data_IF_645430215919
#
_entry.id   IF_645430215919
#
_cell.length_a   1.000
_cell.length_b   1.000
_cell.length_c   1.000
_cell.angle_alpha   90.00
_cell.angle_beta   90.00
_cell.angle_gamma   90.00
#
_symmetry.space_group_name_H-M   'P 1'
#
loop_
_entity.id
_entity.type
_entity.pdbx_description
1 polymer ?
#
# COMPACT_ATOMS: atom_id res chain seq x y z
N UNK A 1 28.43 85.67 10.72
CA UNK A 1 28.77 84.51 9.45
C UNK A 1 28.86 82.76 9.70
N UNK A 2 28.27 82.82 10.95
CA UNK A 2 27.74 81.11 11.80
C UNK A 2 26.48 80.51 11.32
N UNK A 3 25.86 81.84 10.96
CA UNK A 3 24.31 80.63 10.73
C UNK A 3 23.91 79.93 9.51
N UNK A 4 24.96 80.00 8.38
CA UNK A 4 24.75 79.70 7.09
C UNK A 4 25.17 77.97 7.17
N UNK A 5 26.53 77.97 7.55
CA UNK A 5 26.97 76.67 7.67
C UNK A 5 26.20 75.25 8.37
N UNK A 6 25.53 75.71 9.71
CA UNK A 6 24.48 75.07 10.38
C UNK A 6 23.44 74.37 9.47
N UNK A 7 22.62 75.03 8.56
CA UNK A 7 21.62 74.81 7.64
C UNK A 7 22.03 73.35 6.78
N UNK A 8 23.51 74.15 6.11
CA UNK A 8 23.92 73.33 5.28
C UNK A 8 24.61 71.52 5.56
N UNK A 9 24.95 71.56 6.41
CA UNK A 9 25.44 70.09 7.18
C UNK A 9 24.13 69.52 7.85
N UNK A 10 23.24 70.16 8.52
CA UNK A 10 21.56 69.71 8.85
C UNK A 10 20.89 69.23 7.79
N UNK A 11 21.22 69.38 6.52
CA UNK A 11 20.37 68.51 5.03
C UNK A 11 21.58 67.98 4.22
N UNK A 12 22.63 67.86 4.99
CA UNK A 12 23.62 66.61 4.51
C UNK A 12 23.55 65.29 5.07
N UNK A 13 23.02 65.23 6.55
CA UNK A 13 22.65 64.58 7.65
C UNK A 13 21.02 63.85 7.33
N UNK A 14 20.26 64.87 6.42
CA UNK A 14 18.66 64.62 6.48
C UNK A 14 18.23 63.86 5.13
N UNK A 15 19.64 64.15 4.31
CA UNK A 15 19.73 63.12 3.14
C UNK A 15 20.41 61.97 3.41
N UNK A 16 21.61 61.86 4.09
CA UNK A 16 22.36 60.56 4.27
C UNK A 16 21.26 59.42 4.98
N UNK A 17 19.93 60.39 6.19
CA UNK A 17 19.41 59.24 6.87
C UNK A 17 18.08 58.78 5.58
N UNK A 18 17.83 59.75 5.26
CA UNK A 18 16.80 59.18 3.98
C UNK A 18 17.06 57.83 2.79
N UNK A 19 18.68 57.96 2.30
CA UNK A 19 19.44 56.99 1.84
C UNK A 19 19.73 55.55 2.53
N UNK A 20 19.78 55.32 3.53
CA UNK A 20 19.83 54.69 4.47
C UNK A 20 18.46 53.71 4.74
N UNK A 21 17.11 54.46 4.69
CA UNK A 21 15.99 54.01 5.00
C UNK A 21 15.55 53.38 3.62
N UNK A 22 15.64 53.50 2.42
CA UNK A 22 15.48 52.93 0.95
C UNK A 22 15.91 51.64 0.73
N UNK A 23 17.30 51.28 1.62
CA UNK A 23 18.06 49.98 1.95
C UNK A 23 17.51 48.80 2.45
N UNK A 24 16.69 49.41 2.90
CA UNK A 24 16.07 48.19 3.98
C UNK A 24 14.59 47.79 3.54
N UNK A 25 14.61 47.80 2.12
CA UNK A 25 13.57 46.69 1.65
C UNK A 25 13.98 45.94 0.39
N UNK A 26 14.97 44.82 1.49
CA UNK A 26 15.52 43.38 0.96
C UNK A 26 14.38 42.88 1.10
N UNK A 27 14.15 42.62 -0.37
CA UNK A 27 12.70 41.49 -0.70
C UNK A 27 13.03 40.07 0.42
N UNK A 28 12.19 40.20 1.25
CA UNK A 28 11.94 38.92 2.14
C UNK A 28 11.51 38.00 0.77
N UNK A 29 12.15 37.62 0.11
CA UNK A 29 11.92 36.49 -0.97
C UNK A 29 11.01 35.14 0.12
N UNK A 30 9.76 35.38 0.44
CA UNK A 30 9.29 34.34 0.89
C UNK A 30 8.85 33.34 -0.08
N UNK A 31 10.13 32.47 0.95
CA UNK A 31 10.24 30.85 0.54
C UNK A 31 9.35 30.51 0.59
N UNK A 32 8.38 30.29 -0.83
CA UNK A 32 6.91 29.58 -0.52
C UNK A 32 7.50 27.94 -0.09
N UNK A 33 7.89 27.55 0.88
CA UNK A 33 7.83 26.37 1.60
C UNK A 33 6.67 25.80 0.79
N UNK A 34 7.35 25.02 -0.32
CA UNK A 34 5.95 23.61 -1.04
C UNK A 34 6.03 22.81 -0.22
N UNK A 35 4.75 23.13 0.52
CA UNK A 35 4.36 21.94 1.75
C UNK A 35 3.62 21.08 0.45
N UNK A 36 4.61 19.86 0.63
CA UNK A 36 4.12 18.72 -0.70
C UNK A 36 2.53 18.55 0.22
N UNK A 37 1.76 18.53 -0.77
CA UNK A 37 0.27 17.86 -0.31
C UNK A 37 0.37 15.90 -0.08
N UNK A 38 -0.17 16.20 1.50
CA UNK A 38 -0.45 14.72 1.90
C UNK A 38 -0.91 13.90 0.57
N UNK A 39 -0.74 12.85 0.13
CA UNK A 39 -1.07 11.64 -0.12
C UNK A 39 -1.69 10.63 0.47
N UNK A 40 -2.42 9.79 -0.57
CA UNK A 40 -2.79 8.61 0.03
C UNK A 40 -2.05 7.38 -0.81
N UNK A 41 -1.94 6.54 -0.78
CA UNK A 41 -1.10 5.16 -0.91
C UNK A 41 -1.42 4.04 -1.27
N UNK A 42 -1.57 3.89 -2.30
CA UNK A 42 -2.42 2.57 -3.02
C UNK A 42 -1.53 1.44 -3.60
N UNK A 43 -1.39 0.27 -3.08
CA UNK A 43 -0.94 -1.08 -4.24
C UNK A 43 -1.83 -1.91 -4.55
N UNK A 44 -1.92 -2.93 -5.43
CA UNK A 44 -2.77 -3.81 -5.94
C UNK A 44 -1.96 -5.22 -5.38
N UNK A 45 -2.97 -6.02 -5.43
CA UNK A 45 -2.91 -7.62 -5.68
C UNK A 45 -3.70 -8.36 -6.20
N UNK A 46 -3.11 -8.72 -7.42
CA UNK A 46 -4.09 -9.28 -8.45
C UNK A 46 -4.18 -10.78 -8.66
N UNK A 47 -4.92 -11.48 -7.03
CA UNK A 47 -5.20 -12.63 -6.84
C UNK A 47 -6.31 -13.49 -6.97
N UNK A 48 -6.54 -13.35 -8.62
CA UNK A 48 -7.60 -13.97 -9.07
C UNK A 48 -7.05 -15.15 -10.23
N UNK A 49 -6.96 -15.98 -10.24
CA UNK A 49 -6.06 -17.30 -11.76
C UNK A 49 -6.93 -17.21 -11.87
N UNK A 50 -8.53 -16.93 -12.48
CA UNK A 50 -9.18 -17.20 -13.41
C UNK A 50 -9.78 -16.01 -14.21
N UNK A 51 -8.95 -14.79 -13.75
CA UNK A 51 -9.46 -13.66 -14.12
C UNK A 51 -8.54 -13.35 -15.09
N UNK A 52 -9.29 -12.32 -16.78
CA UNK A 52 -8.34 -12.02 -17.83
C UNK A 52 -7.43 -10.80 -16.87
N UNK A 53 -6.47 -10.39 -17.62
CA UNK A 53 -5.53 -9.61 -17.72
C UNK A 53 -6.54 -8.15 -17.15
N UNK A 54 -6.50 -7.58 -16.32
CA UNK A 54 -7.41 -6.39 -16.25
C UNK A 54 -6.37 -5.17 -16.10
N UNK A 55 -7.53 -3.83 -16.53
CA UNK A 55 -6.48 -2.38 -16.53
C UNK A 55 -7.48 -1.41 -14.83
N UNK A 56 -7.02 -0.84 -14.48
CA UNK A 56 -7.62 -0.32 -12.86
C UNK A 56 -7.80 1.45 -13.58
N UNK A 57 -9.36 1.39 -13.08
CA UNK A 57 -10.16 2.96 -13.38
C UNK A 57 -10.19 3.72 -12.08
N UNK A 58 -10.10 4.91 -12.22
CA UNK A 58 -10.12 5.59 -10.92
C UNK A 58 -11.45 6.76 -11.32
N UNK A 59 -12.70 6.52 -10.59
CA UNK A 59 -14.08 7.29 -11.13
C UNK A 59 -13.90 7.59 -13.07
N UNK A 60 -13.87 6.40 -13.45
CA UNK A 60 -13.88 6.09 -14.89
C UNK A 60 -12.72 6.44 -15.65
N UNK A 61 -11.46 7.01 -14.95
CA UNK A 61 -10.33 7.21 -15.56
C UNK A 61 -9.56 6.27 -15.47
N UNK A 62 -8.79 5.89 -16.28
CA UNK A 62 -7.55 4.76 -16.79
C UNK A 62 -6.46 5.08 -15.92
N UNK A 63 -6.39 4.22 -14.75
CA UNK A 63 -5.20 4.70 -14.37
C UNK A 63 -3.79 3.65 -14.45
N UNK A 64 -3.98 2.64 -14.91
CA UNK A 64 -2.62 1.62 -15.25
C UNK A 64 -3.18 1.11 -16.37
N UNK A 65 -1.87 0.33 -16.66
CA UNK A 65 -1.89 -0.64 -18.53
C UNK A 65 -2.34 -2.16 -18.13
N UNK A 66 -2.46 -3.27 -18.83
CA UNK A 66 -2.63 -4.02 -18.14
C UNK A 66 -2.08 -5.15 -17.48
N UNK A 67 -2.73 -5.69 -16.41
CA UNK A 67 -2.01 -6.48 -14.86
C UNK A 67 -2.69 -7.38 -15.24
N UNK A 68 -1.91 -8.63 -15.51
CA UNK A 68 -2.15 -10.23 -15.86
C UNK A 68 -2.52 -10.62 -13.88
N UNK A 69 -3.06 -11.82 -14.07
CA UNK A 69 -3.44 -12.29 -12.50
C UNK A 69 -2.03 -13.15 -12.06
N UNK A 70 -2.09 -13.07 -11.19
CA UNK A 70 -0.55 -13.31 -10.29
C UNK A 70 -0.10 -11.80 -9.96
N UNK A 71 -0.17 -11.08 -10.74
CA UNK A 71 0.85 -10.00 -10.41
C UNK A 71 0.48 -9.19 -8.90
N UNK A 72 1.26 -8.93 -8.06
CA UNK A 72 1.40 -7.78 -6.86
C UNK A 72 2.48 -6.68 -6.95
N UNK A 73 1.96 -5.59 -6.56
CA UNK A 73 2.35 -4.87 -6.40
C UNK A 73 3.96 -4.72 -4.93
N UNK A 74 5.28 -4.26 -5.54
CA UNK A 74 6.15 -4.10 -4.45
C UNK A 74 6.38 -3.29 -3.74
N UNK A 75 5.57 -2.18 -4.26
CA UNK A 75 5.40 -0.22 -3.69
C UNK A 75 4.20 0.13 -3.80
N UNK A 76 3.74 0.95 -2.82
CA UNK A 76 2.68 1.69 -3.10
C UNK A 76 2.98 2.99 -4.20
N UNK A 77 1.97 3.29 -4.89
CA UNK A 77 1.79 4.17 -5.34
C UNK A 77 1.10 5.43 -5.04
N UNK A 78 1.41 6.57 -5.21
CA UNK A 78 0.62 7.75 -4.19
C UNK A 78 -0.39 8.35 -5.19
N UNK A 79 -1.83 8.38 -4.37
CA UNK A 79 -2.89 9.31 -5.07
C UNK A 79 -3.36 10.33 -4.38
N UNK A 80 -3.70 11.68 -4.93
CA UNK A 80 -4.35 12.73 -4.34
C UNK A 80 -5.45 11.74 -3.18
N UNK A 81 -5.79 12.20 -1.63
CA UNK A 81 -6.73 12.14 -1.37
C UNK A 81 -8.26 12.65 -1.78
N UNK A 82 -9.10 11.62 -1.88
CA UNK A 82 -10.50 11.98 -2.51
C UNK A 82 -11.27 10.66 -2.17
N UNK A 83 -12.46 11.32 -3.07
CA UNK A 83 -13.66 9.55 -2.89
C UNK A 83 -13.41 8.93 -4.47
N UNK A 84 -12.81 7.99 -4.54
CA UNK A 84 -13.24 6.68 -5.70
C UNK A 84 -13.76 5.71 -5.64
N UNK A 85 -14.88 6.06 -6.60
CA UNK A 85 -15.19 4.37 -7.44
C UNK A 85 -14.04 3.86 -8.12
N UNK A 86 -14.05 2.34 -7.73
CA UNK A 86 -12.80 2.03 -8.86
C UNK A 86 -13.27 1.16 -9.51
N UNK A 87 -12.83 0.85 -11.19
CA UNK A 87 -13.02 -0.10 -11.87
C UNK A 87 -11.85 -0.50 -12.62
N UNK A 88 -12.26 -2.26 -12.53
CA UNK A 88 -11.48 -2.93 -12.71
C UNK A 88 -11.89 -3.83 -14.49
N UNK A 89 -11.43 -3.38 -15.52
CA UNK A 89 -11.99 -3.54 -17.03
C UNK A 89 -11.06 -4.82 -17.48
N UNK A 90 -11.33 -5.45 -18.41
CA UNK A 90 -10.84 -6.31 -19.10
C UNK A 90 -9.37 -5.70 -20.01
N UNK A 91 -8.14 -6.17 -19.63
CA UNK A 91 -7.39 -5.19 -20.54
C UNK A 91 -7.85 -5.06 -22.18
N UNK A 92 -7.66 -4.17 -22.61
CA UNK A 92 -8.06 -3.54 -23.98
C UNK A 92 -9.79 -3.99 -24.21
N UNK A 93 -10.42 -3.24 -23.59
CA UNK A 93 -11.55 -3.67 -23.85
C UNK A 93 -12.21 -2.90 -22.52
N UNK A 94 -14.07 -2.71 -22.64
CA UNK A 94 -14.76 -2.21 -21.96
C UNK A 94 -15.30 -2.79 -20.41
N UNK A 95 -14.92 -4.56 -20.62
CA UNK A 95 -15.88 -5.13 -19.82
C UNK A 95 -15.64 -5.12 -18.57
N UNK A 96 -16.36 -4.58 -17.33
CA UNK A 96 -16.26 -4.70 -16.28
C UNK A 96 -16.32 -6.21 -15.93
N UNK A 97 -14.48 -6.39 -15.09
CA UNK A 97 -14.53 -7.58 -14.28
C UNK A 97 -14.63 -7.59 -13.04
N UNK A 98 -14.17 -5.88 -12.62
CA UNK A 98 -14.65 -6.39 -10.72
C UNK A 98 -15.08 -4.85 -10.49
N UNK A 99 -15.48 -4.44 -9.82
CA UNK A 99 -15.42 -2.99 -8.83
C UNK A 99 -15.29 -2.74 -7.50
N UNK A 100 -15.08 -1.25 -6.82
CA UNK A 100 -15.19 -1.36 -5.50
C UNK A 100 -15.61 -0.20 -5.90
N UNK A 101 -17.17 -0.01 -4.98
CA UNK A 101 -17.83 1.12 -4.79
C UNK A 101 -17.05 1.93 -3.94
N UNK A 102 -17.53 3.38 -4.48
CA UNK A 102 -17.12 4.57 -3.89
C UNK A 102 -17.01 5.13 -2.49
N UNK A 103 -15.43 4.85 -2.15
CA UNK A 103 -15.58 5.47 -0.93
C UNK A 103 -13.77 6.23 -0.79
N UNK A 104 -14.11 6.48 0.86
CA UNK A 104 -12.86 7.78 0.95
C UNK A 104 -11.91 7.20 1.01
N UNK A 105 -10.92 7.81 0.49
CA UNK A 105 -9.07 7.23 0.26
C UNK A 105 -8.49 8.75 1.49
N UNK A 106 -8.13 8.75 2.46
CA UNK A 106 -7.72 9.72 3.19
C UNK A 106 -6.20 9.90 3.14
N UNK A 107 -5.86 11.09 3.58
CA UNK A 107 -4.20 11.46 3.26
C UNK A 107 -3.58 10.82 4.07
N UNK A 108 -2.26 10.19 3.76
CA UNK A 108 -1.41 9.67 4.71
C UNK A 108 -1.75 8.50 5.26
N UNK A 109 -2.57 7.70 4.08
CA UNK A 109 -3.29 6.46 4.57
C UNK A 109 -2.91 5.65 3.71
N UNK A 110 -2.48 4.45 3.90
CA UNK A 110 -2.04 2.85 2.68
C UNK A 110 -3.63 2.33 2.79
N UNK A 111 -3.61 1.59 1.22
CA UNK A 111 -5.21 0.50 1.12
C UNK A 111 -3.92 -0.30 -0.24
N UNK A 112 -4.60 -1.52 0.26
CA UNK A 112 -4.14 -2.92 -0.82
C UNK A 112 -5.85 -2.99 -1.46
N UNK A 113 -5.44 -2.65 -2.88
CA UNK A 113 -6.91 -2.73 -3.83
C UNK A 113 -6.24 -4.77 -3.71
N UNK A 114 -7.43 -5.67 -3.25
CA UNK A 114 -7.10 -7.04 -3.86
C UNK A 114 -8.49 -7.38 -4.50
N UNK A 115 -8.00 -8.36 -5.87
CA UNK A 115 -8.88 -8.82 -6.60
C UNK A 115 -8.63 -10.43 -6.37
N UNK A 116 -9.73 -11.10 -6.25
CA UNK A 116 -10.10 -12.35 -6.09
C UNK A 116 -10.99 -12.85 -6.46
N UNK A 117 -11.31 -14.53 -6.71
CA UNK A 117 -12.47 -15.18 -7.32
C UNK A 117 -13.61 -15.38 -6.24
N UNK A 118 -14.89 -14.50 -6.99
CA UNK A 118 -15.58 -15.72 -6.02
C UNK A 118 -16.46 -16.70 -6.62
N UNK A 119 -15.85 -17.32 -7.62
CA UNK A 119 -16.11 -18.55 -8.55
C UNK A 119 -14.99 -18.82 -9.86
N UNK A 120 -15.16 -19.49 -9.93
CA UNK A 120 -14.35 -20.05 -11.58
C UNK A 120 -15.04 -18.84 -12.58
N UNK A 121 -16.34 -17.67 -12.14
CA UNK A 121 -16.54 -16.69 -13.28
C UNK A 121 -16.70 -15.31 -12.75
N UNK A 122 -16.31 -15.23 -11.85
CA UNK A 122 -16.69 -13.93 -11.17
C UNK A 122 -15.68 -14.12 -10.38
N UNK A 123 -14.87 -12.34 -10.61
CA UNK A 123 -13.72 -11.86 -9.43
C UNK A 123 -14.48 -10.71 -8.95
N UNK A 124 -14.18 -10.94 -7.41
CA UNK A 124 -14.59 -9.92 -6.68
C UNK A 124 -13.27 -9.10 -6.10
N UNK A 125 -13.75 -7.81 -6.08
CA UNK A 125 -12.81 -6.62 -5.27
C UNK A 125 -12.67 -6.15 -4.11
N UNK A 126 -11.56 -6.13 -3.25
CA UNK A 126 -11.33 -5.32 -1.95
C UNK A 126 -10.64 -4.69 -1.61
N UNK A 127 -11.17 -3.55 -0.81
CA UNK A 127 -10.44 -2.67 -0.37
C UNK A 127 -9.84 -2.84 0.91
N UNK A 128 -8.68 -3.17 1.37
CA UNK A 128 -8.06 -3.79 2.55
C UNK A 128 -7.29 -2.90 2.94
N UNK A 129 -7.32 -1.87 4.44
CA UNK A 129 -7.01 -0.59 5.11
C UNK A 129 -5.43 -1.13 5.21
N UNK A 130 -4.44 -0.78 5.17
CA UNK A 130 -3.18 -1.02 5.57
C UNK A 130 -2.72 -0.75 6.51
N UNK A 131 -2.66 -1.18 8.15
CA UNK A 131 -2.61 -0.31 9.57
C UNK A 131 -1.30 -0.49 9.56
N UNK A 132 -0.23 0.00 9.67
CA UNK A 132 1.41 0.62 10.01
C UNK A 132 1.30 1.06 11.42
N UNK A 133 0.59 1.63 11.81
CA UNK A 133 0.52 2.23 13.28
C UNK A 133 1.10 1.27 14.61
N UNK A 134 0.77 0.25 14.00
CA UNK A 134 1.15 -1.48 15.43
C UNK A 134 2.96 -1.29 15.08
N UNK A 135 3.48 -0.87 14.30
CA UNK A 135 4.78 -1.78 14.05
C UNK A 135 6.02 -0.73 15.50
N UNK A 136 6.54 -1.88 15.64
CA UNK A 136 7.31 -1.45 16.87
C UNK A 136 8.57 -1.82 16.37
N UNK A 137 9.74 -0.83 16.61
CA UNK A 137 11.32 -1.00 16.50
C UNK A 137 11.92 -2.57 16.71
N UNK A 138 11.47 -3.33 17.63
CA UNK A 138 12.03 -4.78 18.22
C UNK A 138 11.21 -5.65 17.57
N UNK A 139 10.31 -5.61 16.97
CA UNK A 139 9.27 -6.62 16.44
C UNK A 139 8.78 -6.66 15.17
N UNK A 140 8.99 -8.29 13.90
CA UNK A 140 8.20 -8.65 13.08
C UNK A 140 6.69 -8.32 12.76
N UNK A 141 5.98 -8.06 11.96
CA UNK A 141 4.49 -8.06 11.95
C UNK A 141 4.33 -8.79 10.95
N UNK A 142 3.05 -9.96 10.94
CA UNK A 142 2.57 -10.76 9.52
C UNK A 142 1.22 -10.74 9.62
N UNK A 143 0.13 -10.60 8.23
CA UNK A 143 -1.15 -11.07 8.53
C UNK A 143 -1.23 -12.25 6.95
N UNK A 144 -1.67 -12.78 7.20
CA UNK A 144 -2.10 -14.20 5.94
C UNK A 144 -3.31 -14.11 5.26
N UNK A 145 -3.28 -14.31 4.24
CA UNK A 145 -4.16 -13.94 3.06
C UNK A 145 -4.44 -15.43 2.59
N UNK A 146 -6.03 -16.14 2.65
CA UNK A 146 -5.53 -17.45 1.93
C UNK A 146 -6.86 -16.97 0.26
N UNK A 147 -5.69 -16.70 -0.63
CA UNK A 147 -6.01 -16.62 -2.08
C UNK A 147 -6.03 -17.67 -3.40
N UNK A 148 -6.07 -18.61 -3.07
CA UNK A 148 -6.14 -20.39 -3.98
C UNK A 148 -7.35 -20.97 -3.43
N UNK A 149 -8.34 -20.51 -4.66
CA UNK A 149 -9.94 -20.93 -4.56
C UNK A 149 -10.23 -22.09 -4.04
N UNK A 150 -9.20 -23.19 -4.55
CA UNK A 150 -9.76 -24.77 -4.92
C UNK A 150 -8.95 -25.12 -3.46
N UNK A 151 -8.55 -24.87 -2.83
CA UNK A 151 -7.82 -25.32 -1.34
C UNK A 151 -9.03 -24.94 -0.34
N UNK A 152 -9.57 -26.29 0.66
CA UNK A 152 -9.46 -26.29 1.93
C UNK A 152 -9.33 -24.95 2.85
N UNK A 153 -9.53 -25.20 4.17
CA UNK A 153 -8.96 -23.99 5.06
C UNK A 153 -7.68 -25.08 5.53
N UNK A 154 -7.43 -24.11 5.93
CA UNK A 154 -5.33 -24.48 5.76
C UNK A 154 -4.62 -23.62 7.38
N UNK A 155 -3.92 -24.00 7.64
CA UNK A 155 -3.21 -24.09 8.84
C UNK A 155 -2.21 -23.39 8.48
N UNK A 156 -1.34 -22.37 9.12
CA UNK A 156 -0.17 -22.06 8.43
C UNK A 156 1.32 -21.44 9.57
N UNK A 157 2.05 -22.65 9.66
CA UNK A 157 3.53 -23.10 10.66
C UNK A 157 4.61 -21.34 10.01
N UNK A 158 4.95 -21.49 11.14
CA UNK A 158 6.76 -20.79 11.05
C UNK A 158 7.46 -21.48 11.81
N UNK A 159 8.23 -22.48 10.81
CA UNK A 159 8.91 -23.39 11.34
C UNK A 159 8.05 -24.87 11.67
N UNK A 160 7.42 -24.89 13.25
CA UNK A 160 6.86 -26.18 14.13
C UNK A 160 5.77 -25.42 14.63
N UNK A 161 5.67 -23.79 14.35
CA UNK A 161 4.85 -23.64 15.52
C UNK A 161 3.67 -22.74 14.72
N UNK A 162 2.63 -23.16 14.78
CA UNK A 162 1.05 -22.63 14.36
C UNK A 162 1.03 -21.31 14.49
N UNK A 163 0.46 -20.39 13.89
CA UNK A 163 0.82 -18.97 13.49
C UNK A 163 -0.70 -18.74 13.56
N UNK A 164 -1.76 -19.56 12.54
CA UNK A 164 -2.87 -19.47 12.56
C UNK A 164 -3.44 -20.41 12.16
N UNK A 165 -4.65 -20.79 12.40
CA UNK A 165 -5.55 -22.05 12.26
C UNK A 165 -6.37 -22.09 11.52
N UNK A 166 -7.14 -22.99 10.73
CA UNK A 166 -8.53 -22.81 9.94
C UNK A 166 -9.00 -21.81 9.17
N UNK A 167 -7.89 -21.20 9.16
CA UNK A 167 -8.53 -20.09 7.23
C UNK A 167 -8.76 -20.21 6.13
N UNK A 168 -9.78 -20.18 5.95
CA UNK A 168 -10.67 -20.54 5.09
C UNK A 168 -10.39 -19.67 3.91
N UNK A 169 -10.76 -19.79 2.42
CA UNK A 169 -10.52 -19.21 1.14
C UNK A 169 -10.76 -17.68 1.54
N UNK A 170 -10.35 -16.28 0.90
CA UNK A 170 -10.85 -15.34 1.01
C UNK A 170 -11.44 -14.58 2.31
N UNK A 171 -10.99 -15.60 3.32
CA UNK A 171 -11.98 -15.15 4.67
C UNK A 171 -11.28 -13.36 4.93
N UNK A 172 -10.48 -13.29 4.77
CA UNK A 172 -9.99 -11.34 4.86
C UNK A 172 -11.16 -10.75 4.39
N UNK A 173 -11.66 -11.04 3.25
CA UNK A 173 -12.42 -9.76 2.59
C UNK A 173 -14.37 -10.10 3.36
N UNK A 174 -14.20 -10.96 4.61
CA UNK A 174 -15.66 -10.78 5.35
C UNK A 174 -15.33 -11.07 6.51
N UNK A 175 -13.86 -10.92 6.84
CA UNK A 175 -13.45 -10.97 8.35
C UNK A 175 -12.16 -9.75 8.58
N UNK A 176 -12.89 -8.84 9.24
CA UNK A 176 -11.59 -7.73 8.66
C UNK A 176 -10.39 -7.54 9.77
N UNK A 177 -10.62 -8.51 10.66
CA UNK A 177 -9.48 -8.84 11.85
C UNK A 177 -8.58 -10.01 10.74
N UNK A 178 -8.65 -10.31 10.23
CA UNK A 178 -7.20 -11.11 9.56
C UNK A 178 -6.59 -10.13 8.22
N UNK A 179 -7.22 -9.10 8.48
CA UNK A 179 -6.54 -7.58 7.81
C UNK A 179 -5.89 -7.63 8.91
N UNK A 180 -5.36 -7.55 10.00
CA UNK A 180 -4.64 -6.76 11.11
C UNK A 180 -3.29 -7.55 11.21
N UNK A 181 -2.31 -7.16 11.18
CA UNK A 181 -0.92 -7.43 11.44
C UNK A 181 -0.69 -7.61 12.66
N UNK A 182 -0.05 -9.17 13.09
CA UNK A 182 0.01 -9.45 14.12
C UNK A 182 1.54 -9.44 14.68
N UNK A 183 1.87 -9.41 15.44
CA UNK A 183 3.59 -9.16 16.04
C UNK A 183 4.41 -10.72 16.20
N UNK A 184 5.32 -10.99 15.83
CA UNK A 184 6.34 -12.17 15.95
C UNK A 184 7.65 -11.44 16.15
N UNK A 185 8.70 -12.54 16.82
CA UNK A 185 9.63 -12.53 17.05
C UNK A 185 10.42 -12.11 15.69
N UNK A 186 11.42 -11.50 15.43
CA UNK A 186 12.25 -11.52 14.33
C UNK A 186 13.04 -12.93 14.13
N UNK A 187 12.67 -13.33 13.35
CA UNK A 187 13.29 -14.71 12.79
C UNK A 187 13.41 -14.98 10.89
N UNK A 188 14.29 -15.74 10.42
CA UNK A 188 14.42 -16.59 8.91
C UNK A 188 13.69 -17.74 9.83
N UNK A 189 12.40 -17.92 8.77
CA UNK A 189 11.89 -19.20 8.95
C UNK A 189 11.22 -19.76 7.89
N UNK A 190 10.66 -20.98 8.10
CA UNK A 190 9.96 -21.79 6.87
C UNK A 190 8.79 -21.47 7.31
N UNK A 191 7.89 -20.80 6.17
CA UNK A 191 6.27 -21.13 6.31
C UNK A 191 5.94 -21.86 5.59
N UNK A 192 5.29 -22.51 6.41
CA UNK A 192 4.18 -24.00 5.80
C UNK A 192 2.76 -24.15 5.97
N UNK A 193 1.81 -24.16 4.43
CA UNK A 193 0.60 -24.51 5.12
C UNK A 193 0.42 -25.90 4.67
N UNK A 194 -0.61 -26.48 5.79
CA UNK A 194 -1.20 -27.51 6.07
C UNK A 194 -2.45 -27.52 5.66
N UNK A 195 -2.67 -28.71 5.30
CA UNK A 195 -4.74 -28.85 5.35
C UNK A 195 -5.07 -28.98 6.67
N UNK A 196 -6.16 -27.63 7.25
CA UNK A 196 -6.53 -27.35 8.50
C UNK A 196 -6.73 -28.85 8.91
N UNK A 197 -6.35 -29.04 10.43
CA UNK A 197 -6.38 -30.61 11.17
C UNK A 197 -5.98 -31.17 10.39
N UNK A 198 -4.86 -31.16 9.89
CA UNK A 198 -4.40 -32.43 9.54
C UNK A 198 -2.59 -31.97 9.44
N UNK A 199 -1.75 -33.14 9.24
CA UNK A 199 -0.56 -32.77 8.93
C UNK A 199 0.55 -32.80 7.35
N UNK A 200 -0.79 -32.41 6.66
CA UNK A 200 -0.80 -32.39 4.90
C UNK A 200 -0.65 -31.36 4.64
N UNK A 201 0.69 -31.03 4.01
CA UNK A 201 1.78 -29.94 3.61
C UNK A 201 0.47 -29.86 2.37
N UNK A 202 0.74 -28.85 1.98
CA UNK A 202 0.18 -28.03 0.91
C UNK A 202 1.17 -27.38 0.21
N UNK A 203 1.91 -26.73 0.40
CA UNK A 203 3.33 -25.77 0.07
C UNK A 203 3.85 -25.90 1.01
N UNK A 204 5.24 -24.98 0.93
CA UNK A 204 6.08 -24.19 1.71
C UNK A 204 7.06 -23.53 1.37
N UNK A 205 7.68 -22.34 2.13
CA UNK A 205 8.49 -21.17 1.56
C UNK A 205 9.46 -21.16 2.71
N UNK A 206 11.03 -21.52 2.28
CA UNK A 206 12.03 -21.78 3.00
C UNK A 206 12.67 -20.06 2.98
N UNK A 207 13.26 -19.97 4.08
CA UNK A 207 14.27 -18.86 4.18
C UNK A 207 13.66 -17.46 4.01
N UNK A 208 12.57 -17.26 4.84
CA UNK A 208 11.35 -15.84 4.65
C UNK A 208 12.08 -15.25 5.98
N UNK A 209 12.76 -14.02 5.91
CA UNK A 209 13.59 -13.03 6.46
C UNK A 209 12.44 -12.30 7.25
N UNK A 210 11.97 -12.30 8.24
CA UNK A 210 10.92 -11.69 9.07
C UNK A 210 11.79 -10.37 10.21
N UNK A 211 12.19 -9.53 9.02
CA UNK A 211 12.90 -8.28 9.87
C UNK A 211 12.13 -7.78 10.93
N UNK A 212 12.82 -7.08 11.69
CA UNK A 212 12.35 -6.23 12.62
C UNK A 212 12.11 -5.13 11.77
N UNK A 213 10.66 -3.97 12.81
CA UNK A 213 10.40 -3.11 12.05
C UNK A 213 9.58 -3.12 10.62
N UNK A 214 9.28 -4.21 10.33
CA UNK A 214 8.49 -4.80 9.20
C UNK A 214 7.52 -5.28 9.18
N UNK A 215 6.50 -5.48 8.20
CA UNK A 215 5.53 -5.50 8.11
C UNK A 215 5.13 -6.84 6.81
N UNK A 216 4.57 -7.83 7.00
CA UNK A 216 4.83 -8.82 6.11
C UNK A 216 3.22 -9.48 5.59
N UNK A 217 2.87 -9.11 4.30
CA UNK A 217 1.48 -9.83 3.73
C UNK A 217 2.11 -11.45 3.28
N UNK A 218 1.59 -12.27 4.21
CA UNK A 218 2.26 -13.86 3.60
C UNK A 218 0.58 -14.09 2.86
N UNK A 219 0.99 -14.72 1.91
CA UNK A 219 -0.25 -14.92 0.99
C UNK A 219 -0.47 -16.54 -0.06
N UNK A 220 -1.48 -17.08 0.32
CA UNK A 220 -1.77 -18.51 -0.36
C UNK A 220 -2.03 -18.18 -1.57
N UNK A 221 -1.91 -18.93 -3.14
CA UNK A 221 -2.28 -18.51 -4.27
C UNK A 221 -2.31 -19.41 -5.37
N UNK A 222 -3.13 -19.03 -5.78
CA UNK A 222 -2.90 -20.10 -6.96
C UNK A 222 -4.20 -21.18 -7.13
N UNK A 223 -4.03 -21.74 -8.49
CA UNK A 223 -4.92 -22.91 -8.47
C UNK A 223 -5.06 -23.91 -8.82
N UNK A 224 -5.69 -25.07 -8.81
CA UNK A 224 -5.42 -26.89 -9.15
C UNK A 224 -5.01 -26.91 -10.68
N UNK A 225 -3.80 -27.04 -10.92
CA UNK A 225 -3.44 -27.23 -12.38
C UNK A 225 -2.91 -26.36 -12.66
N UNK A 226 -2.92 -24.92 -12.40
CA UNK A 226 -2.50 -23.80 -12.60
C UNK A 226 -0.46 -24.12 -13.19
N UNK A 227 -0.05 -22.99 -13.55
CA UNK A 227 1.55 -22.77 -13.55
C UNK A 227 2.41 -21.63 -13.52
N UNK A 228 3.40 -21.55 -13.53
CA UNK A 228 3.86 -20.44 -13.27
C UNK A 228 3.25 -19.61 -12.04
N UNK A 229 3.10 -18.65 -12.27
CA UNK A 229 2.27 -17.28 -11.21
C UNK A 229 1.22 -17.84 -10.62
N UNK A 230 0.40 -18.69 -11.18
CA UNK A 230 -1.00 -19.68 -11.35
C UNK A 230 -1.20 -20.92 -10.35
N UNK A 231 0.28 -21.31 -10.54
CA UNK A 231 0.69 -22.89 -9.39
C UNK A 231 0.39 -22.36 -8.12
N UNK A 232 -0.33 -23.65 -7.72
CA UNK A 232 -0.71 -23.41 -6.09
C UNK A 232 0.76 -23.36 -5.61
N UNK A 233 0.82 -22.58 -4.42
CA UNK A 233 2.14 -21.77 -3.64
C UNK A 233 2.25 -20.49 -3.07
N UNK A 234 2.98 -20.63 -2.22
CA UNK A 234 2.82 -19.15 -0.71
C UNK A 234 4.08 -18.38 -1.15
N UNK A 235 3.53 -17.20 -1.40
CA UNK A 235 4.41 -16.20 -1.29
C UNK A 235 4.36 -14.94 -0.06
N UNK A 236 4.99 -14.18 0.26
CA UNK A 236 5.27 -12.98 0.76
C UNK A 236 5.38 -11.44 -0.19
N UNK A 237 4.98 -10.86 0.31
CA UNK A 237 4.79 -8.98 0.47
C UNK A 237 5.69 -8.25 1.50
N UNK A 238 6.81 -7.64 1.52
CA UNK A 238 7.53 -7.01 2.70
C UNK A 238 6.95 -5.70 2.29
N UNK A 239 5.91 -5.29 3.19
CA UNK A 239 5.84 -3.61 3.16
C UNK A 239 6.76 -2.55 3.85
N UNK A 240 7.70 -1.57 3.38
CA UNK A 240 8.60 -1.59 3.68
C UNK A 240 8.26 0.32 3.47
N UNK A 241 8.01 0.99 4.97
CA UNK A 241 7.86 2.39 5.15
C UNK A 241 9.45 3.11 4.20
#
# INVERSE_FOLDING_TARGET
>A
MKTVQVRRNAFLILGVLAFVAVGLSGCLKQTSSSTIAPKTYISLMHLAPWSPAVEVYFNDKQASSAINAGTVSSSYSALDPGVYAIGFKKAGGDSIVATLSSSLYDSSRYATLLLYNIDSTHVGAAKINDDYSVLTNDRSFFRFFHLAPEIADVDVFFDNNLMSSGRSYADNVSISYYNQFTSVSPATVTVTVKKSGTDSVITSLNNVNLSQFNAYTIYLRGKKGGTGVNAIGIDYLQSVD
#
